data_IF_408936586777
#
_entry.id   IF_408936586777
#
_cell.length_a   1.000
_cell.length_b   1.000
_cell.length_c   1.000
_cell.angle_alpha   90.00
_cell.angle_beta   90.00
_cell.angle_gamma   90.00
#
_symmetry.space_group_name_H-M   'P 1'
#
loop_
_entity.id
_entity.type
_entity.pdbx_description
1 polymer ?
#
# COMPACT_ATOMS: atom_id res chain seq x y z
N UNK A 1 10.30 14.06 -29.26
CA UNK A 1 11.15 13.57 -28.08
C UNK A 1 10.73 14.53 -26.86
N UNK A 2 11.25 15.73 -26.86
CA UNK A 2 11.14 16.89 -25.93
C UNK A 2 9.31 17.17 -25.52
N UNK A 3 8.56 17.08 -26.60
CA UNK A 3 7.05 17.57 -26.51
C UNK A 3 6.34 16.93 -25.87
N UNK A 4 6.76 15.21 -25.49
CA UNK A 4 5.68 14.62 -25.38
C UNK A 4 6.33 14.24 -23.93
N UNK A 5 7.45 14.42 -23.54
CA UNK A 5 8.17 13.97 -22.06
C UNK A 5 7.29 15.43 -21.35
N UNK A 6 7.85 16.84 -21.88
CA UNK A 6 6.80 18.13 -21.26
C UNK A 6 5.65 17.61 -20.98
N UNK A 7 4.98 16.99 -21.83
CA UNK A 7 3.59 17.01 -21.40
C UNK A 7 3.18 16.21 -20.35
N UNK A 8 3.41 14.89 -19.95
CA UNK A 8 3.28 14.13 -18.82
C UNK A 8 3.54 14.30 -17.37
N UNK A 9 4.92 15.15 -17.53
CA UNK A 9 5.71 15.91 -16.29
C UNK A 9 4.12 17.14 -15.85
N UNK A 10 4.35 18.03 -16.96
CA UNK A 10 3.06 19.02 -17.38
C UNK A 10 1.72 18.66 -16.59
N UNK A 11 1.19 17.13 -17.25
CA UNK A 11 -0.14 16.96 -16.26
C UNK A 11 -0.08 16.32 -14.83
N UNK A 12 1.04 15.39 -14.54
CA UNK A 12 1.56 15.56 -13.34
C UNK A 12 1.59 16.24 -12.23
N UNK A 13 2.17 17.59 -12.87
CA UNK A 13 2.61 18.56 -11.87
C UNK A 13 0.61 19.16 -11.48
N UNK A 14 -0.33 19.34 -13.09
CA UNK A 14 -1.07 19.92 -12.98
C UNK A 14 -2.35 19.01 -11.93
N UNK A 15 -2.40 17.49 -11.92
CA UNK A 15 -2.98 16.98 -11.14
C UNK A 15 -2.13 17.05 -9.49
N UNK A 16 -1.14 17.12 -9.39
CA UNK A 16 -0.54 17.12 -8.02
C UNK A 16 -1.22 18.43 -7.53
N UNK A 17 -1.26 19.63 -7.96
CA UNK A 17 -1.83 20.92 -7.03
C UNK A 17 -3.11 20.84 -6.99
N UNK A 18 -3.98 19.82 -8.03
CA UNK A 18 -5.50 19.62 -7.92
C UNK A 18 -5.51 19.30 -6.94
N UNK A 19 -4.77 17.61 -6.27
CA UNK A 19 -4.71 16.89 -5.41
C UNK A 19 -4.55 17.59 -4.44
N UNK A 20 -3.87 18.47 -3.92
CA UNK A 20 -3.05 19.19 -2.74
C UNK A 20 -4.82 20.04 -2.42
N UNK A 21 -5.13 20.85 -3.04
CA UNK A 21 -6.75 21.89 -2.53
C UNK A 21 -7.42 20.59 -2.39
N UNK A 22 -7.39 19.72 -3.20
CA UNK A 22 -8.62 18.60 -2.75
C UNK A 22 -8.36 17.94 -1.23
N UNK A 23 -7.11 17.65 -1.25
CA UNK A 23 -6.81 17.12 0.03
C UNK A 23 -7.18 17.95 1.27
N UNK A 24 -6.86 19.37 0.77
CA UNK A 24 -6.86 20.54 2.18
C UNK A 24 -8.81 20.46 2.70
N UNK A 25 -9.80 20.24 1.39
CA UNK A 25 -10.90 19.98 1.55
C UNK A 25 -11.69 19.06 2.32
N UNK A 26 -10.74 18.06 2.02
CA UNK A 26 -10.96 16.67 2.58
C UNK A 26 -10.79 16.40 3.43
N UNK A 27 -9.65 17.47 4.58
CA UNK A 27 -8.49 17.43 5.28
C UNK A 27 -9.93 18.15 6.44
N UNK A 28 -10.45 19.21 6.00
CA UNK A 28 -11.49 19.79 7.12
C UNK A 28 -12.69 19.55 7.03
N UNK A 29 -13.06 18.89 6.06
CA UNK A 29 -14.70 17.75 5.88
C UNK A 29 -14.28 16.47 6.98
N UNK A 30 -12.95 15.86 7.34
CA UNK A 30 -12.53 14.66 7.58
C UNK A 30 -13.10 14.99 9.69
N UNK A 31 -12.50 16.52 10.08
CA UNK A 31 -12.76 16.91 10.88
C UNK A 31 -14.42 17.48 11.39
N UNK A 32 -15.11 17.65 10.20
CA UNK A 32 -16.78 18.86 10.50
C UNK A 32 -17.08 17.51 10.62
N UNK A 33 -16.96 15.96 10.47
CA UNK A 33 -17.72 14.96 10.24
C UNK A 33 -17.29 14.29 11.47
N UNK A 34 -16.33 14.40 12.38
CA UNK A 34 -15.69 13.73 13.90
C UNK A 34 -14.92 12.60 13.00
N UNK A 35 -14.68 12.49 11.74
CA UNK A 35 -13.55 11.30 12.14
C UNK A 35 -14.79 9.88 11.14
N UNK A 36 -15.66 10.16 10.94
CA UNK A 36 -16.63 9.32 9.92
C UNK A 36 -15.64 8.17 8.99
N UNK A 37 -15.93 6.90 9.26
CA UNK A 37 -15.08 5.95 8.47
C UNK A 37 -14.91 6.08 6.61
N UNK A 38 -15.87 6.77 6.23
CA UNK A 38 -16.05 6.99 4.95
C UNK A 38 -15.48 8.28 5.06
N UNK A 39 -15.04 9.20 5.39
CA UNK A 39 -14.27 10.40 5.70
C UNK A 39 -12.61 10.67 5.87
N UNK A 40 -12.67 9.56 6.82
CA UNK A 40 -11.62 9.44 6.72
C UNK A 40 -10.63 8.70 5.97
N UNK A 41 -11.45 7.58 5.60
CA UNK A 41 -10.63 6.54 3.75
C UNK A 41 -10.95 7.78 2.91
N UNK A 42 -12.27 8.26 2.30
CA UNK A 42 -11.46 9.42 1.30
C UNK A 42 -10.17 10.28 1.46
N UNK A 43 -10.25 10.96 2.89
CA UNK A 43 -9.32 11.70 3.08
C UNK A 43 -7.98 10.85 2.51
N UNK A 44 -7.58 9.52 3.42
CA UNK A 44 -6.53 8.90 2.81
C UNK A 44 -6.25 8.35 1.47
N UNK A 45 -7.26 8.17 1.28
CA UNK A 45 -6.91 7.68 -0.31
C UNK A 45 -6.43 8.57 -0.96
N UNK A 46 -7.14 10.15 -1.24
CA UNK A 46 -7.13 11.43 -1.77
C UNK A 46 -5.40 11.19 -1.64
N UNK A 47 -5.15 11.03 -0.25
CA UNK A 47 -3.44 11.60 0.59
C UNK A 47 -2.42 10.94 -0.43
N UNK A 48 -3.14 9.49 -0.47
CA UNK A 48 -1.73 8.22 -1.09
C UNK A 48 -1.75 8.79 -2.87
N UNK A 49 -2.85 8.98 -2.90
CA UNK A 49 -3.58 9.75 -4.91
C UNK A 49 -2.49 10.90 -4.61
N UNK A 50 -2.49 11.80 -4.18
CA UNK A 50 -1.69 13.17 -3.85
C UNK A 50 -0.36 12.45 -4.08
N UNK A 51 0.22 11.41 -2.80
CA UNK A 51 1.77 11.00 -3.14
C UNK A 51 2.76 10.42 -4.34
N UNK A 52 1.22 9.75 -4.71
CA UNK A 52 2.00 8.73 -6.05
C UNK A 52 2.07 9.92 -6.97
N UNK A 53 0.98 11.19 -7.14
CA UNK A 53 1.09 12.14 -8.02
C UNK A 53 2.24 12.76 -8.18
N UNK A 54 2.87 12.86 -7.40
CA UNK A 54 4.42 13.96 -6.58
C UNK A 54 5.52 12.67 -7.20
N UNK A 55 5.10 11.74 -6.49
CA UNK A 55 6.28 10.18 -7.00
C UNK A 55 6.32 10.12 -9.03
N UNK A 56 4.85 10.26 -9.20
CA UNK A 56 4.88 10.51 -10.43
C UNK A 56 5.91 11.46 -11.59
N UNK A 57 5.50 12.47 -11.25
CA UNK A 57 6.28 13.97 -11.78
C UNK A 57 7.73 13.56 -11.71
N UNK A 58 8.25 13.03 -10.10
CA UNK A 58 9.51 13.06 -10.29
C UNK A 58 10.28 11.73 -11.15
N UNK A 59 9.56 11.14 -10.89
CA UNK A 59 9.66 10.14 -12.08
C UNK A 59 9.77 10.36 -13.64
N UNK A 60 8.92 11.19 -14.21
CA UNK A 60 9.27 11.46 -15.25
C UNK A 60 10.03 12.85 -15.54
N UNK A 61 10.06 13.79 -14.45
CA UNK A 61 11.15 14.74 -14.48
C UNK A 61 12.98 14.46 -14.58
N UNK A 62 13.03 13.11 -13.62
CA UNK A 62 14.28 12.34 -13.41
C UNK A 62 14.63 11.89 -14.84
N UNK A 63 13.26 10.92 -15.76
CA UNK A 63 13.18 10.48 -16.65
C UNK A 63 14.17 11.14 -18.25
N UNK A 64 13.27 12.31 -18.04
CA UNK A 64 13.54 13.99 -19.27
C UNK A 64 15.12 14.26 -18.74
N UNK A 65 15.61 13.92 -17.67
CA UNK A 65 17.01 14.85 -17.28
C UNK A 65 17.81 13.73 -17.69
N UNK A 66 17.42 12.28 -17.90
CA UNK A 66 17.98 11.36 -17.74
C UNK A 66 18.97 11.17 -16.66
N UNK A 67 18.64 11.74 -15.22
CA UNK A 67 19.44 11.88 -14.57
C UNK A 67 18.26 10.54 -13.55
N UNK A 68 18.25 9.34 -13.84
CA UNK A 68 17.41 8.26 -13.09
C UNK A 68 18.36 7.59 -12.39
N UNK A 69 17.98 7.14 -10.75
CA UNK A 69 18.64 6.53 -9.89
C UNK A 69 18.85 4.96 -10.28
N UNK A 70 19.81 3.99 -10.09
CA UNK A 70 20.55 3.31 -10.37
C UNK A 70 19.41 2.10 -9.58
N UNK A 71 18.47 2.34 -8.54
CA UNK A 71 17.80 1.81 -7.72
C UNK A 71 16.64 1.89 -8.28
N UNK A 72 16.07 2.55 -9.51
CA UNK A 72 14.96 2.51 -10.41
C UNK A 72 15.34 1.75 -12.13
N UNK A 73 16.28 1.28 -12.00
CA UNK A 73 16.60 1.00 -13.44
C UNK A 73 15.98 -0.53 -14.29
N UNK A 74 15.02 -0.64 -13.96
CA UNK A 74 14.15 -1.87 -14.53
C UNK A 74 14.48 -2.12 -15.73
N UNK A 75 14.54 -3.63 -15.47
CA UNK A 75 14.71 -4.21 -16.65
C UNK A 75 13.54 -4.47 -17.18
N UNK A 76 13.22 -4.26 -18.38
CA UNK A 76 12.24 -4.19 -19.30
C UNK A 76 11.65 -5.79 -19.27
N UNK A 77 12.34 -6.60 -19.29
CA UNK A 77 11.01 -7.72 -19.86
C UNK A 77 10.85 -8.50 -18.55
N UNK A 78 11.30 -8.19 -17.54
CA UNK A 78 10.64 -8.92 -15.98
C UNK A 78 9.35 -7.53 -15.63
N UNK A 79 9.76 -6.27 -16.51
CA UNK A 79 8.79 -5.30 -15.85
C UNK A 79 7.73 -5.76 -16.87
N UNK A 80 7.64 -6.24 -17.49
CA UNK A 80 6.59 -6.51 -18.43
C UNK A 80 6.07 -7.47 -18.04
N UNK A 81 6.34 -8.41 -17.50
CA UNK A 81 5.94 -9.90 -17.11
C UNK A 81 5.13 -9.82 -15.45
N UNK A 82 5.56 -8.83 -15.17
CA UNK A 82 5.59 -8.62 -13.93
C UNK A 82 4.52 -7.42 -13.21
N UNK A 83 3.87 -6.31 -14.40
CA UNK A 83 3.73 -5.18 -14.56
C UNK A 83 2.48 -5.41 -13.67
N UNK A 84 1.53 -6.20 -14.37
CA UNK A 84 -0.10 -6.56 -13.79
C UNK A 84 0.23 -7.48 -12.46
N UNK A 85 1.45 -8.31 -11.78
CA UNK A 85 1.01 -8.84 -10.72
C UNK A 85 1.53 -7.22 -9.97
N UNK A 86 2.45 -6.44 -9.96
CA UNK A 86 2.71 -5.72 -8.94
C UNK A 86 1.32 -5.03 -8.57
N UNK A 87 0.77 -4.84 -9.55
CA UNK A 87 -0.24 -3.82 -9.92
C UNK A 87 -1.50 -4.73 -8.71
N UNK A 88 -1.58 -6.16 -9.52
CA UNK A 88 -2.63 -6.42 -8.10
C UNK A 88 -2.41 -6.70 -6.94
N UNK A 89 -0.93 -6.69 -6.19
CA UNK A 89 -0.55 -7.04 -4.83
C UNK A 89 -0.56 -5.43 -4.17
N UNK A 90 -0.85 -4.44 -5.25
CA UNK A 90 -0.24 -3.18 -4.58
C UNK A 90 -2.10 -2.80 -4.50
N UNK A 91 -2.86 -3.55 -5.34
CA UNK A 91 -4.28 -3.78 -5.06
C UNK A 91 -4.59 -4.12 -3.45
N UNK A 92 -4.13 -5.25 -3.38
CA UNK A 92 -3.69 -6.05 -2.15
C UNK A 92 -3.81 -5.49 -1.20
N UNK A 93 -2.76 -5.00 -1.15
CA UNK A 93 -2.01 -3.99 0.24
C UNK A 93 -2.92 -2.70 0.42
N UNK A 94 -3.40 -1.99 -0.33
CA UNK A 94 -4.16 -0.36 -0.52
C UNK A 94 -5.99 -1.43 -0.18
N UNK A 95 -6.61 -2.58 -0.26
CA UNK A 95 -7.38 -3.10 0.31
C UNK A 95 -7.43 -3.58 1.77
N UNK A 96 -6.24 -4.27 2.00
CA UNK A 96 -5.83 -4.10 3.41
C UNK A 96 -5.81 -3.10 4.51
N UNK A 97 -5.53 -2.10 4.07
CA UNK A 97 -5.00 -0.61 4.36
C UNK A 97 -6.65 0.17 5.37
N UNK A 98 -7.26 0.27 4.16
CA UNK A 98 -9.12 0.55 3.90
C UNK A 98 -9.66 0.02 4.62
N UNK A 99 -9.11 -1.89 4.61
CA UNK A 99 -10.38 -2.43 6.00
C UNK A 99 -9.79 -2.26 7.34
N UNK A 100 -8.37 -1.70 7.43
CA UNK A 100 -8.34 -1.16 9.03
C UNK A 100 -8.47 -0.27 9.49
N UNK A 101 -8.84 0.88 8.41
CA UNK A 101 -9.11 1.78 8.83
C UNK A 101 -10.48 2.25 8.91
N UNK A 102 -11.22 1.05 8.29
CA UNK A 102 -12.73 0.98 8.36
C UNK A 102 -12.73 0.77 9.67
N UNK A 103 -11.92 -1.16 9.90
CA UNK A 103 -12.27 -0.99 11.77
C UNK A 103 -11.65 -0.32 12.94
N UNK A 104 -10.54 0.80 12.68
CA UNK A 104 -10.33 1.80 13.19
C UNK A 104 -10.99 3.16 13.71
N UNK A 105 -12.26 3.27 12.68
CA UNK A 105 -13.24 3.75 12.83
C UNK A 105 -14.29 3.97 12.90
N UNK A 106 -14.87 2.85 13.10
CA UNK A 106 -16.15 2.07 13.47
C UNK A 106 -15.89 1.78 14.88
N UNK A 107 -16.79 2.13 15.93
CA UNK A 107 -17.11 2.17 17.20
C UNK A 107 -17.22 0.86 17.49
N UNK A 108 -16.44 0.15 18.34
CA UNK A 108 -16.87 -1.24 18.83
C UNK A 108 -15.81 -2.03 18.29
N UNK A 109 -15.89 -1.94 16.53
CA UNK A 109 -14.91 -2.98 16.30
C UNK A 109 -13.04 -3.35 16.33
N UNK A 110 -12.67 -2.48 17.11
CA UNK A 110 -11.57 -3.25 17.81
C UNK A 110 -11.48 -4.03 18.51
N UNK A 111 -12.54 -4.57 19.24
CA UNK A 111 -13.21 -5.20 20.25
C UNK A 111 -13.86 -6.57 20.00
N UNK A 112 -13.79 -6.52 18.88
CA UNK A 112 -14.84 -7.91 18.19
C UNK A 112 -13.86 -9.50 18.02
N UNK A 113 -12.34 -8.76 18.48
CA UNK A 113 -11.82 -10.47 18.28
C UNK A 113 -11.14 -10.19 19.73
N UNK A 114 -11.89 -10.28 21.09
CA UNK A 114 -11.29 -9.81 21.78
C UNK A 114 -9.76 -8.90 22.74
N UNK A 115 -9.57 -8.63 23.73
CA UNK A 115 -8.90 -7.38 24.64
C UNK A 115 -7.23 -8.46 24.74
N UNK A 116 -5.92 -7.79 24.56
CA UNK A 116 -4.76 -8.24 25.08
C UNK A 116 -4.43 -9.44 25.46
N UNK A 117 -4.89 -10.88 25.08
CA UNK A 117 -4.45 -12.16 25.02
C UNK A 117 -4.48 -12.76 24.04
N UNK A 118 -3.51 -13.88 23.94
CA UNK A 118 -3.09 -15.02 22.79
C UNK A 118 -4.23 -15.35 22.05
N UNK A 119 -5.70 -15.58 22.75
CA UNK A 119 -7.22 -15.36 22.15
C UNK A 119 -7.80 -14.51 21.64
N UNK A 120 -6.99 -13.25 21.69
CA UNK A 120 -7.00 -12.02 20.67
C UNK A 120 -6.29 -12.29 19.63
N UNK A 121 -4.95 -12.54 19.77
CA UNK A 121 -4.46 -12.32 18.24
C UNK A 121 -3.47 -13.72 18.15
N UNK A 122 -3.24 -14.68 17.19
CA UNK A 122 -3.75 -14.35 15.94
C UNK A 122 -5.54 -14.87 16.01
N UNK A 123 -5.61 -15.39 17.09
CA UNK A 123 -7.15 -16.01 17.35
C UNK A 123 -8.02 -14.57 17.34
N UNK A 124 -9.29 -15.14 17.15
CA UNK A 124 -10.41 -13.97 17.54
C UNK A 124 -11.42 -15.23 18.40
N UNK A 125 -11.00 -14.22 20.09
CA UNK A 125 -11.96 -14.97 21.00
C UNK A 125 -11.87 -16.78 21.51
N UNK A 126 -10.28 -17.25 20.55
CA UNK A 126 -9.77 -18.35 20.96
C UNK A 126 -10.46 -18.90 19.69
N UNK A 127 -11.12 -18.65 18.68
CA UNK A 127 -10.90 -18.94 17.30
C UNK A 127 -10.51 -18.58 16.63
N UNK A 128 -9.91 -19.68 15.16
CA UNK A 128 -9.24 -19.04 14.16
C UNK A 128 -10.32 -18.35 12.42
N UNK A 129 -11.86 -19.37 12.89
CA UNK A 129 -12.86 -19.16 12.23
C UNK A 129 -13.94 -18.98 13.16
N UNK A 130 -14.82 -17.63 13.43
CA UNK A 130 -15.85 -17.49 13.98
C UNK A 130 -17.13 -17.22 13.20
N UNK A 131 -18.33 -17.37 13.45
CA UNK A 131 -19.20 -17.10 12.20
C UNK A 131 -19.64 -15.60 13.19
N UNK A 132 -19.69 -15.44 11.34
CA UNK A 132 -20.06 -13.83 11.02
C UNK A 132 -21.55 -13.10 11.31
N UNK A 133 -22.03 -12.59 12.25
CA UNK A 133 -23.26 -12.31 12.28
C UNK A 133 -23.90 -10.81 12.17
N UNK A 134 -22.51 -9.99 12.16
CA UNK A 134 -22.59 -8.46 12.48
C UNK A 134 -21.26 -8.17 11.43
N UNK A 135 -21.32 -7.57 10.06
CA UNK A 135 -20.41 -7.23 9.18
C UNK A 135 -19.22 -6.36 10.03
N UNK A 136 -20.14 -5.06 10.48
CA UNK A 136 -19.12 -4.24 10.86
C UNK A 136 -18.50 -4.45 12.03
N UNK A 137 -19.72 -4.87 13.33
CA UNK A 137 -18.88 -4.90 14.14
C UNK A 137 -17.41 -6.04 14.36
N UNK A 138 -17.86 -7.46 13.48
CA UNK A 138 -16.73 -8.16 13.20
C UNK A 138 -15.97 -8.18 12.41
N UNK A 139 -15.91 -6.67 11.61
CA UNK A 139 -14.77 -6.49 10.27
C UNK A 139 -13.92 -6.39 10.78
N UNK A 140 -12.88 -6.26 12.28
CA UNK A 140 -11.77 -7.28 12.74
C UNK A 140 -10.81 -8.48 12.36
N UNK A 141 -12.06 -9.41 12.31
CA UNK A 141 -12.13 -10.80 11.79
C UNK A 141 -11.47 -10.85 9.94
N UNK A 142 -12.84 -10.01 9.72
CA UNK A 142 -12.33 -9.90 8.32
C UNK A 142 -11.17 -9.23 7.70
N UNK A 143 -10.63 -8.75 8.30
CA UNK A 143 -9.66 -7.29 8.28
C UNK A 143 -8.33 -8.11 8.27
N UNK A 144 -8.60 -9.32 9.23
CA UNK A 144 -7.46 -10.23 9.49
C UNK A 144 -6.91 -11.26 8.32
N UNK A 145 -8.45 -11.39 7.79
CA UNK A 145 -8.61 -12.44 6.51
C UNK A 145 -7.16 -11.93 5.14
N UNK A 146 -7.96 -10.95 5.46
CA UNK A 146 -7.66 -9.97 4.20
C UNK A 146 -6.03 -9.89 4.34
N UNK A 147 -5.85 -9.36 5.72
CA UNK A 147 -4.26 -9.17 5.57
C UNK A 147 -3.25 -10.75 6.14
N UNK A 148 -4.13 -11.21 6.01
CA UNK A 148 -3.31 -12.69 6.08
C UNK A 148 -2.80 -13.33 4.41
N UNK A 149 -4.23 -13.18 3.54
CA UNK A 149 -3.92 -13.75 2.15
C UNK A 149 -3.08 -12.60 1.36
N UNK A 150 -3.30 -11.32 1.77
CA UNK A 150 -2.12 -10.52 0.76
C UNK A 150 -1.01 -10.72 1.45
N UNK A 151 -0.25 -10.92 2.76
CA UNK A 151 0.65 -11.47 3.40
C UNK A 151 1.12 -12.82 2.10
N UNK A 152 0.80 -13.70 2.45
CA UNK A 152 0.44 -15.13 1.91
C UNK A 152 1.35 -14.42 0.28
N UNK A 153 0.49 -13.98 -0.44
CA UNK A 153 0.46 -13.40 -1.87
C UNK A 153 2.01 -12.86 -2.16
N UNK A 154 2.45 -11.75 -1.00
CA UNK A 154 3.44 -11.23 -1.09
C UNK A 154 4.37 -12.09 -1.07
N UNK A 155 4.50 -12.66 0.00
CA UNK A 155 5.78 -14.00 0.41
C UNK A 155 5.77 -14.94 -1.31
N UNK A 156 4.54 -15.37 -1.92
CA UNK A 156 4.97 -16.04 -2.48
C UNK A 156 5.12 -15.55 -3.65
N UNK A 157 4.89 -13.96 -4.16
CA UNK A 157 5.50 -13.10 -5.39
C UNK A 157 7.28 -13.15 -5.05
N UNK A 158 7.14 -12.59 -3.36
CA UNK A 158 8.72 -12.75 -3.63
C UNK A 158 9.64 -13.78 -3.99
N UNK A 159 9.06 -15.20 -3.18
CA UNK A 159 9.87 -16.42 -3.57
C UNK A 159 9.82 -16.65 -5.44
N UNK A 160 8.69 -16.14 -6.01
CA UNK A 160 8.67 -16.20 -7.74
C UNK A 160 9.66 -15.33 -8.43
N UNK A 161 9.32 -13.74 -8.19
CA UNK A 161 10.42 -13.02 -8.56
C UNK A 161 11.73 -13.46 -8.33
N UNK A 162 12.35 -13.92 -6.67
CA UNK A 162 13.45 -14.49 -6.57
C UNK A 162 13.78 -15.47 -7.66
N UNK A 163 13.50 -16.42 -8.00
CA UNK A 163 13.33 -17.21 -9.08
C UNK A 163 13.93 -16.52 -10.66
N UNK A 164 12.60 -16.05 -10.99
CA UNK A 164 13.01 -15.31 -11.96
C UNK A 164 14.25 -14.46 -12.17
N UNK A 165 14.45 -13.59 -11.29
CA UNK A 165 15.52 -12.73 -11.26
C UNK A 165 17.13 -13.28 -11.34
N UNK A 166 16.53 -13.96 -11.31
CA UNK A 166 18.08 -15.24 -10.35
C UNK A 166 18.47 -15.16 -12.36
N UNK A 167 17.23 -15.36 -13.53
CA UNK A 167 17.66 -15.90 -14.53
C UNK A 167 17.91 -14.48 -15.46
N UNK A 168 17.41 -13.46 -14.69
CA UNK A 168 17.72 -12.30 -15.83
C UNK A 168 18.48 -11.66 -15.00
N UNK A 169 19.85 -11.08 -15.59
CA UNK A 169 21.14 -9.83 -14.89
C UNK A 169 20.89 -9.27 -14.18
N UNK A 170 20.04 -7.89 -14.80
CA UNK A 170 19.39 -6.74 -13.90
C UNK A 170 17.76 -6.74 -13.44
N UNK A 171 17.25 -8.57 -13.00
CA UNK A 171 15.76 -8.48 -12.09
C UNK A 171 15.97 -8.20 -10.90
N UNK A 172 17.21 -7.72 -10.03
CA UNK A 172 16.87 -7.65 -8.81
C UNK A 172 16.60 -6.20 -8.09
N UNK A 173 16.29 -5.30 -9.68
CA UNK A 173 15.96 -4.20 -8.38
C UNK A 173 14.50 -4.10 -8.25
N UNK A 174 13.27 -4.67 -9.63
CA UNK A 174 12.16 -5.04 -8.87
C UNK A 174 11.71 -6.39 -7.90
N UNK A 175 12.81 -6.86 -7.61
CA UNK A 175 12.88 -8.08 -6.73
C UNK A 175 13.02 -7.21 -5.73
N UNK A 176 14.05 -6.42 -5.42
CA UNK A 176 14.30 -5.60 -4.05
C UNK A 176 13.04 -4.93 -3.46
N UNK A 177 12.08 -4.15 -4.76
CA UNK A 177 11.28 -3.40 -4.39
C UNK A 177 10.35 -4.35 -4.05
N UNK A 178 9.74 -5.62 -4.24
CA UNK A 178 8.88 -6.68 -3.66
C UNK A 178 9.14 -7.15 -2.26
N UNK A 179 10.71 -7.16 -2.08
CA UNK A 179 11.21 -7.57 -0.99
C UNK A 179 10.87 -6.50 0.30
N UNK A 180 11.06 -5.63 -0.34
CA UNK A 180 10.80 -4.35 0.73
C UNK A 180 9.21 -4.01 1.08
N UNK A 181 8.59 -3.93 0.15
CA UNK A 181 7.10 -3.90 0.49
C UNK A 181 6.45 -4.88 1.06
N UNK A 182 7.23 -6.56 0.73
CA UNK A 182 6.75 -7.64 1.60
C UNK A 182 7.33 -7.82 3.33
N UNK A 183 8.68 -6.86 3.18
CA UNK A 183 9.23 -6.35 4.80
C UNK A 183 8.35 -5.71 5.72
N UNK A 184 7.70 -4.19 4.57
CA UNK A 184 7.00 -3.53 5.55
C UNK A 184 5.55 -3.86 6.16
N UNK A 185 5.10 -5.03 5.05
CA UNK A 185 4.03 -5.11 5.23
C UNK A 185 3.87 -6.32 6.39
N UNK A 186 5.20 -6.81 6.34
CA UNK A 186 5.26 -8.32 7.91
C UNK A 186 5.35 -7.44 9.24
N UNK A 187 6.49 -5.85 9.18
CA UNK A 187 6.79 -5.35 9.75
C UNK A 187 5.07 -4.75 10.40
N UNK A 188 4.54 -4.18 9.42
CA UNK A 188 2.68 -3.92 9.82
C UNK A 188 2.02 -4.65 10.43
N UNK A 189 2.16 -6.33 10.09
CA UNK A 189 1.28 -7.47 10.95
C UNK A 189 1.61 -7.23 11.85
N UNK A 190 3.17 -7.51 12.41
CA UNK A 190 3.97 -7.15 13.92
C UNK A 190 3.61 -6.33 14.21
N UNK A 191 3.45 -4.83 14.02
CA UNK A 191 2.75 -3.87 14.67
C UNK A 191 1.40 -3.41 15.34
N UNK A 192 0.93 -4.57 14.05
CA UNK A 192 -0.76 -4.85 13.97
C UNK A 192 -0.96 -5.81 15.70
N UNK A 193 -0.02 -6.97 15.70
CA UNK A 193 -0.29 -7.36 16.74
C UNK A 193 0.11 -6.96 17.97
N UNK A 194 1.10 -6.32 18.43
CA UNK A 194 1.81 -5.15 19.32
C UNK A 194 0.51 -3.95 19.79
N UNK A 195 -0.11 -3.90 18.13
CA UNK A 195 -1.71 -2.67 19.20
C UNK A 195 -2.14 -3.14 19.97
N UNK A 196 -3.14 -4.57 19.28
CA UNK A 196 -4.13 -5.74 20.06
C UNK A 196 -3.39 -5.77 21.71
N UNK A 197 -1.87 -5.80 21.65
CA UNK A 197 -1.62 -6.55 23.05
C UNK A 197 -1.36 -5.04 23.51
N UNK A 198 -1.57 -4.40 23.46
CA UNK A 198 -1.15 -2.82 24.53
C UNK A 198 -2.14 -2.31 24.59
N UNK A 199 -3.74 -3.20 24.72
CA UNK A 199 -4.73 -2.99 25.27
C UNK A 199 -4.31 -3.07 27.06
N UNK A 200 -4.60 -1.79 27.59
CA UNK A 200 -4.80 -1.50 28.85
C UNK A 200 -6.32 -1.42 29.71
N UNK A 201 -6.47 -1.98 30.51
CA UNK A 201 -7.70 -2.54 31.42
C UNK A 201 -8.00 -1.07 31.81
N UNK A 202 -7.09 0.02 32.52
CA UNK A 202 -6.95 0.64 33.40
C UNK A 202 -7.46 2.45 32.67
N UNK A 203 -6.94 2.52 31.45
CA UNK A 203 -7.47 3.96 31.43
C UNK A 203 -8.71 2.99 29.67
N UNK A 204 -8.93 1.88 29.56
CA UNK A 204 -9.70 1.33 28.87
C UNK A 204 -9.33 2.11 26.72
N UNK A 205 -8.43 1.78 27.04
CA UNK A 205 -7.45 2.53 25.56
C UNK A 205 -6.49 1.65 25.07
N UNK A 206 -6.08 1.40 23.52
CA UNK A 206 -4.56 1.29 23.40
C UNK A 206 -3.89 2.28 22.96
N UNK A 207 -2.68 1.72 22.49
CA UNK A 207 -1.41 2.63 22.77
C UNK A 207 -1.31 3.61 21.28
N UNK A 208 -1.98 4.48 21.20
CA UNK A 208 -2.05 5.55 19.90
C UNK A 208 -0.63 5.52 19.23
N UNK A 209 0.29 5.36 19.58
CA UNK A 209 1.34 5.47 18.52
C UNK A 209 1.84 4.68 17.85
N UNK A 210 1.08 3.25 18.39
CA UNK A 210 1.54 1.94 18.20
C UNK A 210 0.14 1.89 16.27
N UNK A 211 -1.33 2.79 16.77
CA UNK A 211 -1.95 2.98 15.64
C UNK A 211 -1.42 3.70 14.52
N UNK A 212 -0.77 4.62 14.88
CA UNK A 212 0.00 5.59 13.63
C UNK A 212 1.21 4.81 13.45
N UNK A 213 1.73 4.13 14.08
CA UNK A 213 2.95 3.76 13.17
C UNK A 213 2.35 2.02 12.84
N UNK A 214 1.13 1.44 12.71
CA UNK A 214 0.71 0.98 11.53
C UNK A 214 0.21 1.28 10.61
N UNK A 215 -0.89 2.46 10.73
CA UNK A 215 -1.14 3.52 9.53
C UNK A 215 -0.48 3.78 8.12
N UNK A 216 0.96 4.28 9.10
CA UNK A 216 2.32 4.91 8.61
C UNK A 216 2.51 3.32 7.80
N UNK A 217 3.22 2.15 8.49
CA UNK A 217 4.06 1.12 7.47
C UNK A 217 3.35 0.48 7.06
N UNK A 218 1.47 0.49 6.89
CA UNK A 218 0.71 -0.21 5.71
C UNK A 218 0.96 1.01 4.62
N UNK A 219 0.71 2.11 4.95
CA UNK A 219 0.72 2.93 4.01
C UNK A 219 2.05 3.11 3.00
N UNK A 220 3.46 2.99 3.70
CA UNK A 220 4.77 2.86 3.29
C UNK A 220 4.67 1.19 2.19
N UNK A 221 3.85 0.40 3.01
CA UNK A 221 3.97 -0.68 2.06
C UNK A 221 3.05 -0.58 0.44
N UNK A 222 1.82 -0.13 0.26
CA UNK A 222 1.24 0.34 -0.37
C UNK A 222 2.09 0.87 -1.40
N UNK A 223 2.52 1.83 -0.86
CA UNK A 223 3.18 3.30 -2.10
C UNK A 223 4.48 2.75 -2.59
N UNK A 224 5.17 1.67 -1.57
CA UNK A 224 6.52 1.00 -2.35
C UNK A 224 6.00 0.11 -3.64
N UNK A 225 5.20 -0.59 -3.53
CA UNK A 225 4.30 -1.14 -4.59
C UNK A 225 3.84 -0.39 -5.77
N UNK A 226 2.80 0.39 -5.56
CA UNK A 226 3.16 1.72 -6.25
C UNK A 226 3.55 2.13 -7.44
N UNK A 227 4.59 2.78 -6.56
CA UNK A 227 6.18 3.50 -6.96
C UNK A 227 6.47 2.61 -7.93
N UNK A 228 6.89 0.89 -7.95
CA UNK A 228 7.59 0.31 -8.35
C UNK A 228 6.45 -0.10 -9.90
N UNK A 229 5.52 -0.05 -9.45
CA UNK A 229 4.31 0.02 -11.09
C UNK A 229 4.81 1.27 -11.70
N UNK A 230 4.51 2.28 -11.43
CA UNK A 230 4.49 3.38 -12.17
C UNK A 230 5.85 3.43 -12.57
N UNK A 231 7.12 2.59 -11.89
CA UNK A 231 7.95 3.02 -12.33
C UNK A 231 8.25 2.06 -13.46
N UNK A 232 7.86 0.69 -13.76
CA UNK A 232 7.84 -0.37 -14.72
C UNK A 232 6.71 0.54 -16.18
N UNK A 233 5.72 1.30 -15.69
CA UNK A 233 5.26 1.82 -17.16
C UNK A 233 5.88 3.27 -17.26
N UNK A 234 6.40 3.96 -16.52
CA UNK A 234 6.72 5.63 -16.92
C UNK A 234 8.70 5.16 -17.25
N UNK A 235 9.07 4.17 -16.84
CA UNK A 235 10.78 4.10 -17.39
C UNK A 235 10.76 2.75 -18.09
N UNK A 236 10.74 2.08 -17.90
CA UNK A 236 11.02 0.41 -18.56
C UNK A 236 10.40 0.17 -19.61
N UNK A 237 8.95 0.50 -19.41
CA UNK A 237 7.86 0.44 -20.64
C UNK A 237 7.53 1.43 -21.67
N UNK A 238 7.83 2.81 -21.63
CA UNK A 238 7.63 4.10 -21.96
C UNK A 238 7.73 3.98 -23.80
N UNK A 239 8.65 3.26 -23.97
CA UNK A 239 8.80 3.60 -25.62
C UNK A 239 7.88 1.98 -26.11
N UNK A 240 7.61 1.80 -27.48
CA UNK A 240 7.43 0.68 -28.31
C UNK A 240 8.35 -0.19 -28.53
N UNK A 241 8.68 -1.45 -28.38
CA UNK A 241 9.14 -2.68 -28.39
C UNK A 241 9.96 -1.51 -30.07
N UNK A 242 10.93 -1.61 -30.64
CA UNK A 242 11.19 -1.49 -32.16
C UNK A 242 10.22 -2.80 -32.98
N UNK A 243 9.72 -2.39 -33.93
CA UNK A 243 9.70 -3.58 -34.85
C UNK A 243 10.74 -3.73 -35.44
N UNK A 244 10.98 -5.35 -34.66
CA UNK A 244 11.78 -5.72 -35.39
C UNK A 244 11.90 -5.33 -36.89
N UNK A 245 12.93 -4.92 -37.70
CA UNK A 245 12.86 -5.02 -39.33
C UNK A 245 12.58 -6.44 -39.69
N UNK A 246 10.91 -6.44 -40.59
CA UNK A 246 11.13 -7.29 -41.44
C UNK A 246 10.82 -6.76 -43.11
#
# INVERSE_FOLDING_TARGET
RDEDSSRDARFASIISVGLIIWQGALGWLTVEMDNEHWSVALHLASGLAFELSLIWLWLCLSRDSKEMPDWLDFDPILAASWHRRVAWLGLGTFTALFAGVFVATTPGANFGCGLGGSDSWPLCQGELFSKIEDLELQSQLIHRWIVAAVQIALLAASWLIWKEANEHQHGRILRNWIWAATGLFLANVLIGALYIFSWDSASASFEEHLSLAHLLTASLSFLSLATAWIGTSTVALHEPVPETLE
#
